data_IF_774722109608
#
_entry.id   IF_774722109608
#
_cell.length_a   1.000
_cell.length_b   1.000
_cell.length_c   1.000
_cell.angle_alpha   90.00
_cell.angle_beta   90.00
_cell.angle_gamma   90.00
#
_symmetry.space_group_name_H-M   'P 1'
#
loop_
_entity.id
_entity.type
_entity.pdbx_description
1 polymer ?
#
# COMPACT_ATOMS: atom_id res chain seq x y z
N UNK A 1 -2.33 -17.14 -0.05
CA UNK A 1 -1.81 -17.31 -0.84
C UNK A 1 -1.94 -16.09 -2.34
N UNK A 2 -3.07 -16.61 -3.20
CA UNK A 2 -3.23 -15.63 -4.47
C UNK A 2 -4.12 -14.09 -4.09
N UNK A 3 -4.51 -14.22 -3.06
CA UNK A 3 -5.24 -12.90 -2.88
C UNK A 3 -4.55 -11.72 -1.83
N UNK A 4 -3.63 -12.36 -1.52
CA UNK A 4 -2.26 -11.86 -0.75
C UNK A 4 -1.46 -10.65 -1.65
N UNK A 5 -1.15 -11.47 -2.83
CA UNK A 5 -0.29 -11.41 -4.16
C UNK A 5 -1.18 -10.08 -4.72
N UNK A 6 -2.24 -10.81 -4.99
CA UNK A 6 -3.67 -9.66 -5.98
C UNK A 6 -3.80 -8.11 -4.75
N UNK A 7 -3.67 -8.45 -3.42
CA UNK A 7 -3.58 -7.47 -3.16
C UNK A 7 -2.48 -6.46 -2.67
N UNK A 8 -1.31 -6.72 -2.53
CA UNK A 8 -0.06 -6.19 -2.73
C UNK A 8 -0.09 -5.78 -4.70
N UNK A 9 -0.24 -6.44 -5.66
CA UNK A 9 -0.26 -5.65 -6.84
C UNK A 9 -0.85 -4.10 -6.86
N UNK A 10 -2.26 -4.82 -6.03
CA UNK A 10 -2.97 -3.58 -6.48
C UNK A 10 -2.81 -1.87 -5.60
N UNK A 11 -1.68 -2.58 -4.25
CA UNK A 11 -1.47 -1.38 -3.67
C UNK A 11 -0.32 -1.17 -4.56
N UNK A 12 0.51 -1.46 -5.24
CA UNK A 12 1.89 -0.82 -6.02
C UNK A 12 1.21 0.00 -7.56
N UNK A 13 0.01 -0.93 -8.28
CA UNK A 13 -0.44 -0.58 -9.11
C UNK A 13 -1.24 1.19 -8.48
N UNK A 14 -1.90 0.70 -7.84
CA UNK A 14 -3.05 2.21 -6.95
C UNK A 14 -1.39 3.77 -7.01
N UNK A 15 -0.30 3.09 -6.14
CA UNK A 15 0.49 4.16 -6.28
C UNK A 15 1.28 4.51 -7.37
N UNK A 16 1.95 3.43 -8.28
CA UNK A 16 1.69 3.82 -9.39
C UNK A 16 1.03 4.42 -10.44
N UNK A 17 -0.19 4.85 -10.27
CA UNK A 17 -1.39 5.31 -11.30
C UNK A 17 -1.59 6.55 -11.07
N UNK A 18 -1.44 6.79 -9.66
CA UNK A 18 -1.65 8.21 -8.73
C UNK A 18 -0.39 8.83 -8.79
N UNK A 19 0.56 7.94 -9.63
CA UNK A 19 1.94 8.93 -9.67
C UNK A 19 3.04 9.38 -8.24
N UNK A 20 2.45 8.76 -7.31
CA UNK A 20 4.07 9.26 -5.87
C UNK A 20 5.05 8.46 -6.33
N UNK A 21 6.06 9.19 -5.70
CA UNK A 21 7.37 9.02 -6.12
C UNK A 21 8.01 8.75 -4.57
N UNK A 22 9.48 8.23 -4.37
CA UNK A 22 10.03 8.21 -3.33
C UNK A 22 9.86 9.67 -2.48
N UNK A 23 9.77 9.11 -1.10
CA UNK A 23 9.66 10.21 -0.16
C UNK A 23 7.86 10.92 0.30
N UNK A 24 7.36 10.85 -0.76
CA UNK A 24 6.27 10.85 -0.72
C UNK A 24 5.44 9.71 0.22
N UNK A 25 4.24 11.03 1.50
CA UNK A 25 3.97 10.68 2.03
C UNK A 25 2.50 10.37 1.70
N UNK A 26 1.90 9.03 1.64
CA UNK A 26 0.64 8.61 0.71
C UNK A 26 -0.40 8.22 2.57
N UNK A 27 -1.66 8.54 2.33
CA UNK A 27 -2.36 8.46 3.55
C UNK A 27 -3.01 7.35 3.02
N UNK A 28 -3.23 5.93 4.46
CA UNK A 28 -3.54 4.92 4.34
C UNK A 28 -5.03 4.83 3.65
N UNK A 29 -6.14 6.05 3.95
CA UNK A 29 -7.18 5.74 3.26
C UNK A 29 -7.48 6.20 1.90
N UNK A 30 -6.48 6.59 1.46
CA UNK A 30 -6.57 6.67 -0.08
C UNK A 30 -6.20 5.40 -0.62
N UNK A 31 -5.59 4.80 0.12
CA UNK A 31 -5.44 3.37 -0.35
C UNK A 31 -6.62 2.41 -0.10
N UNK A 32 -7.01 2.53 0.92
CA UNK A 32 -7.75 0.85 1.48
C UNK A 32 -8.98 1.37 0.79
N UNK A 33 -9.88 2.94 0.78
CA UNK A 33 -10.98 2.88 0.67
C UNK A 33 -11.17 2.40 -0.94
N UNK A 34 -10.46 2.30 -1.89
CA UNK A 34 -10.87 2.41 -3.32
C UNK A 34 -10.60 0.68 -3.30
N UNK A 35 -9.30 0.42 -2.34
CA UNK A 35 -8.93 -0.93 -2.89
C UNK A 35 -10.21 -2.02 -2.14
N UNK A 36 -10.70 -2.03 -0.88
CA UNK A 36 -11.58 -2.56 -0.42
C UNK A 36 -12.65 -2.51 -1.01
N UNK A 37 -13.34 -0.89 -1.82
CA UNK A 37 -14.62 -1.48 -2.42
C UNK A 37 -14.18 -2.06 -3.93
N UNK A 38 -13.43 -2.98 -4.26
CA UNK A 38 -13.02 -3.29 -5.30
C UNK A 38 -12.89 -4.77 -4.76
N UNK A 39 -13.42 -5.36 -3.75
CA UNK A 39 -13.43 -6.71 -2.49
C UNK A 39 -12.31 -7.60 -2.25
N UNK A 40 -11.59 -6.44 -2.05
CA UNK A 40 -9.91 -6.66 -1.00
C UNK A 40 -10.25 -6.57 0.38
N UNK A 41 -10.11 -8.06 0.94
CA UNK A 41 -10.18 -7.45 2.69
C UNK A 41 -9.31 -6.99 3.33
N UNK A 42 -9.96 -5.87 4.24
CA UNK A 42 -8.70 -5.26 4.75
C UNK A 42 -7.65 -6.24 5.37
N UNK A 43 -8.01 -7.40 6.22
CA UNK A 43 -6.47 -7.84 6.66
C UNK A 43 -5.58 -8.32 5.44
N UNK A 44 -5.92 -8.74 4.50
CA UNK A 44 -4.93 -8.91 3.16
C UNK A 44 -4.61 -7.34 2.35
N UNK A 45 -5.00 -6.57 2.92
CA UNK A 45 -4.38 -4.97 2.56
C UNK A 45 -3.07 -4.99 3.83
N UNK A 46 -3.58 -5.35 5.30
CA UNK A 46 -2.79 -5.38 5.92
C UNK A 46 -1.28 -6.31 6.15
N UNK A 47 -1.67 -7.32 5.62
CA UNK A 47 -0.73 -8.33 5.20
C UNK A 47 0.14 -7.55 4.30
N UNK A 48 -0.48 -7.45 2.95
CA UNK A 48 0.54 -6.71 1.77
C UNK A 48 1.23 -5.58 1.96
N UNK A 49 0.87 -4.64 3.42
CA UNK A 49 1.76 -3.38 3.65
C UNK A 49 2.56 -3.83 4.25
N UNK A 50 2.76 -4.72 5.26
CA UNK A 50 3.53 -5.20 5.84
C UNK A 50 4.38 -5.82 5.07
N UNK A 51 4.17 -6.76 3.87
CA UNK A 51 5.42 -7.60 3.19
C UNK A 51 5.83 -6.14 2.58
N UNK A 52 5.32 -5.24 1.97
CA UNK A 52 5.84 -4.07 1.08
C UNK A 52 7.05 -3.35 1.82
N UNK A 53 6.57 -3.14 3.33
CA UNK A 53 7.54 -2.52 4.60
C UNK A 53 8.80 -3.26 4.57
N UNK A 54 8.47 -4.64 4.81
CA UNK A 54 10.02 -5.70 5.05
C UNK A 54 10.63 -6.21 3.86
N UNK A 55 10.27 -5.67 2.60
CA UNK A 55 10.54 -5.19 1.30
C UNK A 55 11.53 -4.28 0.98
N UNK A 56 11.26 -2.89 1.82
CA UNK A 56 11.62 -1.66 1.75
C UNK A 56 11.32 -0.82 1.13
N UNK A 57 10.35 -1.28 0.21
CA UNK A 57 9.48 -0.33 -0.66
C UNK A 57 8.75 0.48 -0.19
N UNK A 58 8.28 0.68 0.91
CA UNK A 58 7.04 1.28 2.21
C UNK A 58 7.89 1.90 3.40
N UNK A 59 7.74 2.81 4.34
CA UNK A 59 7.88 3.05 5.66
C UNK A 59 6.32 3.23 6.05
N UNK A 60 5.73 2.45 7.02
CA UNK A 60 4.90 2.49 7.62
C UNK A 60 4.67 4.17 8.61
N UNK A 61 3.89 4.51 9.09
CA UNK A 61 4.77 5.95 9.98
C UNK A 61 3.70 5.69 11.19
N UNK A 62 4.38 5.45 12.21
CA UNK A 62 3.54 4.32 13.15
C UNK A 62 2.44 5.78 14.01
N UNK A 63 2.74 6.84 13.78
CA UNK A 63 2.13 7.79 14.52
C UNK A 63 0.75 8.37 13.78
N UNK A 64 0.71 8.23 12.22
CA UNK A 64 -0.07 8.55 11.27
C UNK A 64 -0.52 7.56 10.60
N UNK A 65 -2.03 7.66 10.16
CA UNK A 65 -2.26 6.54 9.17
C UNK A 65 -1.96 6.58 7.88
N UNK A 66 -0.91 6.58 7.56
CA UNK A 66 0.35 6.94 6.29
C UNK A 66 1.33 6.43 6.05
N UNK A 67 1.77 5.98 5.17
CA UNK A 67 3.44 5.60 4.61
C UNK A 67 4.12 6.60 4.12
N UNK A 68 5.16 6.17 3.97
CA UNK A 68 6.15 6.87 3.50
C UNK A 68 6.90 5.49 2.31
N UNK A 69 6.63 6.60 0.81
CA UNK A 69 7.01 5.40 -0.49
C UNK A 69 8.96 5.90 -0.45
N UNK A 70 9.37 4.61 -0.40
CA UNK A 70 10.91 4.32 -0.12
C UNK A 70 11.61 4.13 -1.31
N UNK A 71 10.90 3.60 -2.41
CA UNK A 71 11.63 3.53 -3.59
C UNK A 71 10.66 3.53 -4.69
N UNK A 72 11.38 3.39 -5.83
CA UNK A 72 10.41 4.20 -7.46
C UNK A 72 9.55 2.78 -7.67
N UNK A 73 8.85 2.70 -8.30
CA UNK A 73 7.33 1.86 -8.86
C UNK A 73 7.38 1.28 -9.97
#
# INVERSE_FOLDING_TARGET
>A
MERHFEARNAILELLRSNGYTPDDIVSLYTIGVPLVAQGLGEGELAEALLDLEDDEIIELITDTNSLRLLSPL
#
